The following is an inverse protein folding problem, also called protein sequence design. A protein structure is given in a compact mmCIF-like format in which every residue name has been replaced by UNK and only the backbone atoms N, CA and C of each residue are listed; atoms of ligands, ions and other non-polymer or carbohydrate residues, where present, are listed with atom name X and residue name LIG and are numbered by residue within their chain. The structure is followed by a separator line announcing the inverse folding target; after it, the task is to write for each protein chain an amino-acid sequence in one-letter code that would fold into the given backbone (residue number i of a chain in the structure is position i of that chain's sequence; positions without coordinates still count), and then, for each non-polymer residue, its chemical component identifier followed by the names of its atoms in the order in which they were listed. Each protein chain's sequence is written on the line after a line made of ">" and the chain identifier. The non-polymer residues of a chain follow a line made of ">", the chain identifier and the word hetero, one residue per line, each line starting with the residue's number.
data_IF_172529841405
#
_entry.id   IF_172529841405
#
_cell.length_a   1.000
_cell.length_b   1.000
_cell.length_c   1.000
_cell.angle_alpha   90.00
_cell.angle_beta   90.00
_cell.angle_gamma   90.00
#
_symmetry.space_group_name_H-M   'P 1'
#
loop_
_entity.id
_entity.type
_entity.pdbx_description
1 polymer ?
#
# COMPACT_ATOMS: atom_id res chain seq x y z
N UNK A 1 5.56 10.78 -16.00
CA UNK A 1 4.60 11.12 -14.77
C UNK A 1 4.88 11.36 -13.68
N UNK A 2 5.72 10.87 -13.00
CA UNK A 2 5.98 11.58 -11.77
C UNK A 2 6.03 13.47 -11.84
N UNK A 3 7.02 14.19 -12.76
CA UNK A 3 6.64 15.75 -13.07
C UNK A 3 5.26 15.98 -13.19
N UNK A 4 4.29 15.29 -13.66
CA UNK A 4 3.00 15.81 -14.13
C UNK A 4 2.04 15.87 -12.83
N UNK A 5 2.45 14.46 -11.96
CA UNK A 5 1.87 14.64 -10.71
C UNK A 5 2.05 15.83 -9.67
N UNK A 6 3.30 16.19 -9.83
CA UNK A 6 4.10 16.63 -9.13
C UNK A 6 3.45 18.28 -9.12
N UNK A 7 3.38 18.51 -10.87
CA UNK A 7 2.08 19.75 -11.19
C UNK A 7 1.38 19.83 -10.60
N UNK A 8 0.17 18.75 -10.38
CA UNK A 8 -0.85 19.07 -9.99
C UNK A 8 -1.20 19.20 -8.36
N UNK A 9 -0.46 18.56 -8.10
CA UNK A 9 0.23 18.89 -6.36
C UNK A 9 0.10 20.55 -6.15
N UNK A 10 1.38 20.98 -7.18
CA UNK A 10 2.13 22.37 -6.66
C UNK A 10 0.34 23.16 -7.65
N UNK A 11 -0.66 22.89 -8.35
CA UNK A 11 -1.72 23.69 -8.32
C UNK A 11 -2.85 22.98 -7.46
N UNK A 12 -3.17 22.26 -6.49
CA UNK A 12 -4.36 22.21 -5.89
C UNK A 12 -3.70 21.74 -4.52
N UNK A 13 -2.68 22.11 -3.95
CA UNK A 13 -1.98 21.72 -2.86
C UNK A 13 -2.57 20.01 -2.12
N UNK A 14 -2.48 19.06 -2.43
CA UNK A 14 -2.82 17.73 -2.00
C UNK A 14 -1.91 16.99 -1.05
N UNK A 15 -0.57 17.39 -1.12
CA UNK A 15 0.12 16.87 -0.05
C UNK A 15 0.21 17.25 1.18
N UNK A 16 -0.38 18.57 1.42
CA UNK A 16 -0.55 18.32 2.76
C UNK A 16 -1.83 17.87 3.78
N UNK A 17 -2.85 17.45 2.60
CA UNK A 17 -3.95 16.79 3.10
C UNK A 17 -3.42 15.21 2.81
N UNK A 18 -2.54 14.38 2.26
CA UNK A 18 -1.84 13.02 2.26
C UNK A 18 -0.52 12.37 3.56
N UNK A 19 -1.01 11.49 4.38
CA UNK A 19 0.05 10.97 4.86
C UNK A 19 0.84 9.62 4.51
N UNK A 20 2.15 9.93 3.88
CA UNK A 20 2.89 9.16 3.19
C UNK A 20 3.41 8.37 3.96
N UNK A 21 4.09 6.88 3.67
CA UNK A 21 4.68 5.64 4.33
C UNK A 21 4.18 5.54 5.71
N UNK A 22 2.61 5.37 5.19
CA UNK A 22 1.63 4.83 6.00
C UNK A 22 0.61 3.88 5.55
N UNK A 23 0.92 2.80 5.81
CA UNK A 23 -0.02 1.57 5.43
C UNK A 23 -0.94 1.35 6.16
N UNK A 24 -2.25 1.65 5.78
CA UNK A 24 -3.28 1.01 6.57
C UNK A 24 -3.37 -0.47 6.58
N UNK A 25 -3.72 -1.22 7.88
CA UNK A 25 -3.49 -2.33 7.99
C UNK A 25 -5.17 -2.67 8.67
N UNK A 26 -6.12 -2.33 9.38
CA UNK A 26 -7.30 -3.04 9.35
C UNK A 26 -8.04 -1.81 9.32
N UNK A 27 -9.39 -1.90 8.87
CA UNK A 27 -10.12 -0.83 8.61
C UNK A 27 -11.67 -2.03 9.43
N UNK A 28 -12.31 -1.26 10.43
CA UNK A 28 -13.61 -2.06 11.21
C UNK A 28 -14.70 -0.44 11.14
N UNK A 29 -15.90 -1.08 10.86
CA UNK A 29 -17.13 -0.62 11.15
C UNK A 29 -17.16 -0.70 12.69
N UNK A 30 -18.33 0.73 13.01
CA UNK A 30 -18.62 1.00 14.19
C UNK A 30 -20.34 1.01 13.75
N UNK A 31 -20.56 0.26 14.39
CA UNK A 31 -22.55 0.42 14.02
C UNK A 31 -23.33 1.22 15.38
N UNK A 32 -22.10 1.39 16.33
CA UNK A 32 -22.62 2.61 17.49
C UNK A 32 -22.33 3.74 17.18
N UNK A 33 -21.21 4.02 16.16
CA UNK A 33 -20.84 5.23 16.50
C UNK A 33 -20.86 5.69 14.81
N UNK A 34 -21.52 4.75 14.13
CA UNK A 34 -21.63 5.04 12.37
C UNK A 34 -20.54 5.30 12.14
N UNK A 35 -19.25 5.04 12.38
CA UNK A 35 -17.92 5.51 11.61
C UNK A 35 -16.98 4.26 11.28
N UNK A 36 -16.06 3.95 10.71
CA UNK A 36 -14.78 3.18 10.30
C UNK A 36 -14.10 3.67 11.50
N UNK A 37 -13.22 2.37 11.74
CA UNK A 37 -12.14 2.42 12.63
C UNK A 37 -11.07 1.94 11.65
N UNK A 38 -9.83 2.95 11.37
CA UNK A 38 -9.10 2.77 10.33
C UNK A 38 -7.47 2.56 11.28
N UNK A 39 -6.77 1.63 11.02
CA UNK A 39 -5.89 1.33 12.00
C UNK A 39 -4.43 1.27 10.79
N UNK A 40 -3.31 2.05 11.25
CA UNK A 40 -1.99 2.17 9.93
C UNK A 40 -1.16 0.86 10.71
N UNK A 41 -0.14 0.73 10.23
CA UNK A 41 1.42 0.28 10.41
C UNK A 41 1.81 0.77 11.34
N UNK A 42 2.26 2.08 11.70
CA UNK A 42 2.89 2.99 12.31
C UNK A 42 2.10 3.30 13.70
N UNK A 43 0.90 2.58 13.61
CA UNK A 43 -0.19 2.72 14.92
C UNK A 43 -0.78 4.53 14.69
N UNK A 44 -1.21 4.96 13.78
CA UNK A 44 -1.89 5.34 13.67
C UNK A 44 -3.65 5.45 13.24
N UNK A 45 -4.11 6.03 13.94
CA UNK A 45 -5.38 5.56 14.30
C UNK A 45 -6.56 6.43 13.64
N UNK A 46 -7.44 6.67 12.94
CA UNK A 46 -8.18 7.40 12.62
C UNK A 46 -10.05 6.65 12.25
N UNK A 47 -10.74 8.04 13.04
CA UNK A 47 -12.51 7.45 12.60
C UNK A 47 -13.00 8.25 11.88
N UNK A 48 -13.20 8.30 10.24
CA UNK A 48 -13.81 9.18 9.41
C UNK A 48 -15.23 8.31 9.61
N UNK A 49 -15.87 8.81 8.67
CA UNK A 49 -17.59 8.70 8.77
C UNK A 49 -17.65 7.90 7.34
N UNK A 50 -16.55 8.23 6.47
CA UNK A 50 -16.74 7.74 4.92
C UNK A 50 -15.26 6.90 4.81
N UNK A 51 -14.79 5.60 4.36
CA UNK A 51 -13.81 5.39 3.63
C UNK A 51 -13.91 4.99 1.81
N UNK A 52 -13.14 5.85 1.57
CA UNK A 52 -12.74 5.88 0.26
C UNK A 52 -11.53 4.86 -0.20
N UNK A 53 -11.87 3.55 -0.96
CA UNK A 53 -10.70 2.96 -1.29
C UNK A 53 -9.93 3.07 -2.69
N UNK A 54 -8.90 3.86 -2.82
CA UNK A 54 -8.32 4.26 -4.18
C UNK A 54 -7.20 3.27 -3.92
N UNK A 55 -6.91 2.24 -3.37
CA UNK A 55 -5.88 1.52 -3.45
C UNK A 55 -5.29 1.07 -4.58
N UNK A 56 -6.38 0.61 -5.66
CA UNK A 56 -6.00 0.06 -7.38
C UNK A 56 -5.56 -1.25 -7.25
N UNK A 57 -5.72 -2.12 -8.07
CA UNK A 57 -5.88 -3.63 -8.26
C UNK A 57 -4.06 -4.43 -8.37
N UNK A 58 -3.20 -3.65 -8.68
CA UNK A 58 -2.07 -3.85 -9.29
C UNK A 58 -0.81 -4.04 -7.89
N UNK A 59 -1.55 -3.86 -6.93
CA UNK A 59 -0.82 -3.18 -5.64
C UNK A 59 0.15 -5.00 -4.89
N UNK A 60 -0.37 -6.31 -5.23
CA UNK A 60 0.22 -7.53 -4.64
C UNK A 60 0.79 -8.10 -5.90
N UNK A 61 2.22 -7.93 -5.52
CA UNK A 61 3.01 -8.69 -6.67
C UNK A 61 2.85 -10.48 -6.71
N UNK A 62 2.39 -10.73 -7.66
CA UNK A 62 2.01 -12.45 -8.00
C UNK A 62 3.93 -13.03 -7.89
N UNK A 63 3.89 -14.00 -7.30
CA UNK A 63 5.02 -14.95 -7.16
C UNK A 63 4.55 -16.32 -7.56
N UNK A 64 4.83 -16.58 -9.03
CA UNK A 64 4.05 -17.87 -9.31
C UNK A 64 4.93 -18.94 -8.68
N UNK A 65 4.56 -20.04 -8.39
CA UNK A 65 4.63 -21.53 -7.85
C UNK A 65 5.60 -22.41 -8.73
N UNK A 66 6.91 -21.91 -8.92
CA UNK A 66 7.56 -22.60 -9.75
C UNK A 66 8.57 -23.74 -8.79
N UNK A 67 8.13 -25.38 -8.91
CA UNK A 67 8.64 -25.67 -7.96
C UNK A 67 10.22 -25.75 -7.47
N UNK A 68 10.71 -25.45 -6.82
CA UNK A 68 12.40 -25.52 -6.78
C UNK A 68 12.36 -23.70 -6.65
N UNK A 69 11.14 -22.84 -6.38
CA UNK A 69 12.15 -21.75 -6.59
C UNK A 69 12.63 -21.13 -5.60
N UNK A 70 12.51 -22.10 -4.09
CA UNK A 70 13.12 -21.59 -2.95
C UNK A 70 14.66 -22.02 -2.76
N UNK A 71 14.47 -22.92 -3.72
CA UNK A 71 16.20 -23.59 -3.81
C UNK A 71 16.94 -23.01 -5.29
N UNK A 72 16.51 -22.17 -5.34
CA UNK A 72 17.42 -20.90 -6.34
C UNK A 72 18.47 -20.03 -5.70
N UNK A 73 19.86 -19.88 -5.80
CA UNK A 73 20.89 -19.42 -5.25
C UNK A 73 21.07 -17.91 -6.05
N UNK A 74 20.03 -17.76 -7.16
CA UNK A 74 20.58 -16.55 -7.31
C UNK A 74 19.65 -15.57 -6.79
N UNK A 75 19.34 -14.59 -8.05
CA UNK A 75 18.72 -12.76 -7.57
C UNK A 75 17.28 -13.15 -8.28
N UNK A 76 16.30 -13.75 -7.84
CA UNK A 76 14.69 -13.72 -8.35
C UNK A 76 14.46 -11.73 -8.64
N UNK A 77 14.19 -11.39 -9.91
CA UNK A 77 14.11 -9.94 -10.52
C UNK A 77 12.17 -10.41 -10.93
N UNK A 78 11.67 -10.01 -9.88
CA UNK A 78 10.39 -9.98 -10.51
C UNK A 78 9.84 -8.19 -11.06
N UNK A 79 9.29 -7.80 -12.66
CA UNK A 79 8.39 -6.56 -12.58
C UNK A 79 8.26 -6.20 -11.38
N UNK A 80 7.66 -5.81 -10.52
CA UNK A 80 6.98 -5.18 -9.39
C UNK A 80 8.11 -5.06 -8.33
N UNK A 81 8.91 -5.82 -8.27
CA UNK A 81 9.62 -6.12 -6.95
C UNK A 81 11.18 -5.96 -7.50
N UNK A 82 11.99 -5.71 -6.46
CA UNK A 82 13.38 -5.29 -6.71
C UNK A 82 14.23 -7.10 -6.38
N UNK A 83 15.49 -6.68 -6.65
CA UNK A 83 15.94 -8.00 -6.26
C UNK A 83 16.32 -8.66 -5.30
N UNK A 84 15.52 -9.92 -4.93
CA UNK A 84 15.19 -10.79 -4.00
C UNK A 84 15.85 -11.99 -3.71
N UNK A 85 16.56 -12.18 -2.82
CA UNK A 85 17.63 -13.22 -2.44
C UNK A 85 15.99 -14.63 -2.40
N UNK A 86 16.09 -15.88 -2.65
CA UNK A 86 15.82 -16.80 -2.35
C UNK A 86 16.22 -17.09 -0.80
N UNK A 87 15.49 -16.67 0.15
CA UNK A 87 15.79 -17.46 1.40
C UNK A 87 15.15 -18.38 1.51
N UNK A 88 15.84 -18.93 2.64
CA UNK A 88 15.87 -20.20 2.80
C UNK A 88 14.66 -20.44 3.61
#
# INVERSE_FOLDING_TARGET
>A
MRAYFQHVDDKLGLKKDITFNTRVVSAEWDDGEHRWTVKTDNGLVVQPRFLILATGSLTVPYIPAFKGLEKFQGFAITREGGPRRALQ
#
